data_IF_780089204145
#
_entry.id   IF_780089204145
#
_cell.length_a   1.000
_cell.length_b   1.000
_cell.length_c   1.000
_cell.angle_alpha   90.00
_cell.angle_beta   90.00
_cell.angle_gamma   90.00
#
_symmetry.space_group_name_H-M   'P 1'
#
loop_
_entity.id
_entity.type
_entity.pdbx_description
1 polymer ?
#
# COMPACT_ATOMS: atom_id res chain seq x y z
N UNK A 1 -0.88 6.27 10.05
CA UNK A 1 -2.59 6.46 10.86
C UNK A 1 -2.75 5.62 11.91
N UNK A 2 -3.09 5.86 12.94
CA UNK A 2 -2.62 4.83 13.96
C UNK A 2 -4.88 3.93 14.19
N UNK A 3 -4.93 3.04 14.08
CA UNK A 3 -6.14 2.56 14.30
C UNK A 3 -6.65 1.94 15.27
N UNK A 4 -5.66 2.16 16.44
CA UNK A 4 -6.26 1.61 17.42
C UNK A 4 -6.81 0.26 17.89
N UNK A 5 -6.54 -0.96 17.22
CA UNK A 5 -6.95 -2.16 16.89
C UNK A 5 -8.12 -1.95 16.64
N UNK A 6 -8.78 -1.10 16.35
CA UNK A 6 -10.34 -1.28 16.26
C UNK A 6 -11.11 -1.02 14.88
N UNK A 7 -11.67 -2.55 14.69
CA UNK A 7 -12.29 -2.22 13.18
C UNK A 7 -13.43 -1.04 13.18
N UNK A 8 -14.91 -1.27 13.74
CA UNK A 8 -15.41 -0.80 13.16
C UNK A 8 -15.63 1.03 13.86
N UNK A 9 -14.57 1.00 14.94
CA UNK A 9 -14.72 3.05 15.48
C UNK A 9 -13.73 3.57 14.50
N UNK A 10 -12.61 3.02 14.28
CA UNK A 10 -11.61 3.78 13.36
C UNK A 10 -11.24 3.34 12.30
N UNK A 11 -10.43 1.99 12.24
CA UNK A 11 -10.34 2.17 10.48
C UNK A 11 -11.29 1.86 9.57
N UNK A 12 -12.68 1.59 9.85
CA UNK A 12 -13.68 1.25 8.57
C UNK A 12 -14.61 2.96 8.43
N UNK A 13 -14.46 3.47 9.37
CA UNK A 13 -14.65 5.13 9.12
C UNK A 13 -13.42 5.93 8.30
N UNK A 14 -11.98 5.58 8.83
CA UNK A 14 -10.82 6.58 8.38
C UNK A 14 -11.26 5.67 6.28
N UNK A 15 -11.33 3.88 6.19
CA UNK A 15 -11.42 3.67 4.79
C UNK A 15 -12.74 4.29 4.47
N UNK A 16 -13.83 3.80 4.83
CA UNK A 16 -15.13 4.94 4.22
C UNK A 16 -14.87 6.01 3.36
N UNK A 17 -13.85 6.83 3.92
CA UNK A 17 -13.46 8.30 3.40
C UNK A 17 -12.59 8.36 1.72
N UNK A 18 -13.82 9.21 0.89
CA UNK A 18 -13.80 8.84 -0.50
C UNK A 18 -12.17 9.59 -1.09
N UNK A 19 -11.77 10.56 0.04
CA UNK A 19 -10.52 11.40 -0.21
C UNK A 19 -9.28 10.15 0.32
N UNK A 20 -9.25 9.28 0.98
CA UNK A 20 -8.69 8.06 1.43
C UNK A 20 -8.04 7.06 -0.02
N UNK A 21 -9.35 6.87 -0.36
CA UNK A 21 -8.71 5.88 -1.64
C UNK A 21 -7.83 7.10 -2.87
N UNK A 22 -7.82 8.07 -2.42
CA UNK A 22 -6.66 8.68 -3.27
C UNK A 22 -5.29 8.64 -3.22
N UNK A 23 -4.79 8.24 -1.60
CA UNK A 23 -3.12 8.19 -1.56
C UNK A 23 -2.54 7.19 -2.37
N UNK A 24 -1.92 6.96 -2.94
CA UNK A 24 -1.07 6.45 -3.05
C UNK A 24 -0.44 5.12 -2.48
N UNK A 25 -0.29 5.05 -0.84
CA UNK A 25 0.50 4.48 0.57
C UNK A 25 -0.39 4.49 1.58
N UNK A 26 -1.21 4.09 2.35
CA UNK A 26 -1.57 4.01 3.74
C UNK A 26 -0.72 3.37 5.03
N UNK A 27 0.26 3.89 5.35
CA UNK A 27 1.33 3.08 6.69
C UNK A 27 0.06 3.29 7.66
N UNK A 28 -0.26 1.82 8.26
CA UNK A 28 -1.17 2.16 9.47
C UNK A 28 -0.47 1.23 10.52
N UNK A 29 -0.55 2.15 11.62
CA UNK A 29 -0.43 1.68 13.07
C UNK A 29 -1.48 1.13 13.75
N UNK A 30 -1.20 -0.34 13.96
CA UNK A 30 -1.83 -0.61 15.20
C UNK A 30 -3.73 -1.11 14.57
N UNK A 31 -3.34 -1.68 13.38
CA UNK A 31 -4.50 -2.28 12.62
C UNK A 31 -5.43 -3.64 13.31
N UNK A 32 -6.22 -3.30 12.99
CA UNK A 32 -7.80 -4.38 13.21
C UNK A 32 -6.88 -5.68 13.08
N UNK A 33 -6.90 -6.52 13.36
CA UNK A 33 -6.57 -7.91 12.93
C UNK A 33 -7.76 -8.45 13.36
N UNK A 34 -8.03 -9.65 12.47
CA UNK A 34 -9.13 -11.18 12.38
C UNK A 34 -8.62 -11.82 13.14
N UNK A 35 -8.76 -12.55 14.02
CA UNK A 35 -7.94 -13.70 14.80
C UNK A 35 -8.92 -15.05 13.98
N UNK A 36 -9.38 -15.06 13.37
CA UNK A 36 -10.26 -16.21 12.77
C UNK A 36 -9.83 -16.62 11.15
N UNK A 37 -8.95 -15.76 10.33
CA UNK A 37 -8.12 -16.42 9.34
C UNK A 37 -6.80 -17.18 10.12
N UNK A 38 -6.33 -17.54 8.92
CA UNK A 38 -5.10 -18.06 9.10
C UNK A 38 -4.21 -18.38 7.33
N UNK A 39 -3.08 -17.32 7.71
CA UNK A 39 -2.63 -16.61 8.03
C UNK A 39 -3.49 -15.11 8.65
N UNK A 40 -3.21 -14.42 9.87
CA UNK A 40 -4.02 -13.38 10.08
C UNK A 40 -4.00 -12.28 9.03
N UNK A 41 -5.18 -11.76 9.12
CA UNK A 41 -5.88 -10.86 7.97
C UNK A 41 -6.39 -9.01 8.66
N UNK A 42 -6.10 -8.56 8.10
CA UNK A 42 -6.65 -7.24 8.44
C UNK A 42 -7.87 -6.88 7.51
N UNK A 43 -8.63 -5.54 7.94
CA UNK A 43 -9.92 -5.06 7.12
C UNK A 43 -9.49 -4.11 6.08
N UNK A 44 -10.44 -4.51 4.86
CA UNK A 44 -9.67 -3.69 3.68
C UNK A 44 -11.04 -3.71 3.18
N UNK A 45 -12.40 -3.80 3.15
CA UNK A 45 -13.47 -4.18 3.01
C UNK A 45 -14.39 -2.76 2.15
N UNK A 46 -13.84 -1.21 2.96
CA UNK A 46 -14.49 0.24 2.89
C UNK A 46 -13.50 0.05 1.65
N UNK A 47 -12.83 -0.30 1.48
CA UNK A 47 -11.46 0.39 0.60
C UNK A 47 -11.82 -0.13 -0.61
N UNK A 48 -13.03 -1.10 -0.79
CA UNK A 48 -13.42 -1.78 -2.13
C UNK A 48 -12.32 -2.47 -3.49
N UNK A 49 -11.41 -3.31 -2.58
CA UNK A 49 -10.15 -3.83 -3.54
C UNK A 49 -9.18 -2.95 -4.05
N UNK A 50 -9.60 -1.12 -3.85
CA UNK A 50 -8.44 -0.69 -4.59
C UNK A 50 -6.79 -0.55 -4.29
N UNK A 51 -6.98 -1.65 -3.20
CA UNK A 51 -5.35 -1.62 -2.33
C UNK A 51 -4.61 -3.06 -2.40
N UNK A 52 -3.74 -3.35 -2.36
CA UNK A 52 -2.56 -4.27 -2.16
C UNK A 52 -2.86 -3.94 -0.84
N UNK A 53 -2.68 -5.21 0.42
CA UNK A 53 -2.33 -5.33 1.99
C UNK A 53 -1.25 -6.19 1.92
N UNK A 54 -0.52 -5.16 2.80
CA UNK A 54 0.77 -5.70 3.11
C UNK A 54 0.75 -5.96 4.80
N UNK A 55 0.77 -6.69 5.22
CA UNK A 55 0.27 -7.30 6.16
C UNK A 55 1.00 -8.35 6.50
N UNK A 56 2.76 -8.71 7.80
CA UNK A 56 3.27 -9.78 8.21
C UNK A 56 2.53 -11.12 8.36
N UNK A 57 2.80 -11.83 7.44
CA UNK A 57 2.06 -13.28 7.33
C UNK A 57 2.54 -13.92 8.65
N UNK A 58 1.50 -13.87 9.95
CA UNK A 58 1.69 -14.46 10.69
C UNK A 58 0.55 -15.28 11.30
N UNK A 59 0.72 -16.63 11.89
CA UNK A 59 -0.24 -17.53 12.21
C UNK A 59 -0.92 -17.07 13.10
N UNK A 60 -2.44 -17.82 13.16
CA UNK A 60 -3.32 -17.52 13.77
C UNK A 60 -3.07 -17.60 15.45
N UNK A 61 -2.24 -18.61 15.74
CA UNK A 61 -1.75 -19.90 16.94
C UNK A 61 -0.87 -18.06 17.57
N UNK A 62 -0.18 -17.28 17.08
CA UNK A 62 0.83 -16.36 17.36
C UNK A 62 -0.29 -15.23 17.34
N UNK A 63 -1.47 -14.98 17.83
CA UNK A 63 -2.32 -13.97 17.50
C UNK A 63 -1.34 -13.10 18.39
N UNK A 64 -0.85 -13.45 19.95
CA UNK A 64 -0.07 -12.59 20.65
C UNK A 64 0.65 -11.55 20.32
N UNK A 65 1.77 -12.15 19.46
CA UNK A 65 2.61 -11.56 18.24
C UNK A 65 1.87 -10.66 17.10
N UNK A 66 0.56 -10.77 16.88
CA UNK A 66 0.08 -10.27 15.91
C UNK A 66 0.90 -8.65 15.49
N UNK A 67 1.22 -8.79 14.10
CA UNK A 67 1.50 -7.13 13.78
C UNK A 67 1.24 -6.10 14.23
N UNK A 68 1.35 -5.10 14.50
CA UNK A 68 1.91 -3.28 14.75
C UNK A 68 1.41 -2.60 13.96
N UNK A 69 2.01 -3.48 13.06
CA UNK A 69 2.04 -1.93 10.96
C UNK A 69 1.41 -2.91 10.66
N UNK A 70 1.22 -1.96 9.53
CA UNK A 70 1.12 -2.79 7.57
C UNK A 70 1.42 -1.83 6.71
N UNK A 71 1.24 -1.89 5.73
CA UNK A 71 0.97 -0.98 4.66
C UNK A 71 -0.18 -1.24 3.46
N UNK A 72 -0.25 -0.54 3.00
CA UNK A 72 -2.04 -0.96 2.01
C UNK A 72 -1.65 0.11 0.75
N UNK A 73 -1.15 -0.51 -0.11
CA UNK A 73 -0.79 0.49 -1.50
C UNK A 73 -1.96 0.00 -2.86
N UNK A 74 -1.73 1.28 -3.15
CA UNK A 74 -3.04 1.74 -4.26
C UNK A 74 -2.43 0.83 -5.18
N UNK A 75 -3.53 0.48 -5.57
CA UNK A 75 -3.36 -1.03 -7.19
C UNK A 75 -3.37 -0.40 -8.21
N UNK A 76 -2.80 1.50 -8.15
CA UNK A 76 -2.59 2.07 -9.35
C UNK A 76 -1.04 2.34 -9.02
N UNK A 77 -0.13 2.00 -8.34
CA UNK A 77 0.95 1.82 -8.53
C UNK A 77 1.72 0.43 -8.78
N UNK A 78 2.09 0.81 -10.32
CA UNK A 78 3.16 -0.55 -10.64
C UNK A 78 3.53 -2.13 -9.83
N UNK A 79 2.95 -3.43 -9.52
CA UNK A 79 3.74 -4.03 -8.65
C UNK A 79 4.85 -4.40 -8.75
N UNK A 80 5.64 -4.39 -9.61
CA UNK A 80 7.14 -4.81 -9.96
C UNK A 80 7.87 -3.48 -9.29
N UNK A 81 7.23 -2.29 -8.69
CA UNK A 81 8.09 -1.20 -8.42
C UNK A 81 8.24 -1.23 -6.79
N UNK A 82 7.56 -1.58 -6.52
CA UNK A 82 8.09 -1.78 -4.72
C UNK A 82 7.86 -3.22 -4.00
N UNK A 83 8.58 -3.12 -2.98
CA UNK A 83 9.06 -4.37 -2.38
C UNK A 83 8.68 -4.55 -0.56
N UNK A 84 8.02 -5.24 0.04
CA UNK A 84 8.21 -5.07 1.09
C UNK A 84 8.77 -5.83 2.01
N UNK A 85 9.91 -5.44 3.24
CA UNK A 85 10.55 -6.33 4.43
C UNK A 85 10.01 -6.12 5.07
N UNK A 86 9.24 -7.45 5.96
CA UNK A 86 8.90 -7.62 7.58
C UNK A 86 10.06 -7.36 8.51
N UNK A 87 10.61 -6.74 9.28
CA UNK A 87 11.39 -7.07 10.42
C UNK A 87 11.30 -7.33 11.39
N UNK A 88 10.27 -7.00 12.12
CA UNK A 88 9.25 -7.73 12.83
C UNK A 88 7.80 -6.99 13.28
N UNK A 89 6.99 -7.43 14.43
CA UNK A 89 5.71 -6.98 14.55
C UNK A 89 5.50 -5.60 14.30
N UNK A 90 6.80 -4.81 14.58
CA UNK A 90 6.34 -3.17 14.76
C UNK A 90 7.34 -2.41 13.73
N UNK A 91 7.91 -3.28 12.71
CA UNK A 91 8.99 -2.50 11.66
C UNK A 91 8.39 -3.25 10.44
N UNK A 92 8.22 -2.25 9.87
CA UNK A 92 8.33 -2.85 7.94
C UNK A 92 8.75 -1.74 7.16
N UNK A 93 9.54 -1.92 6.33
CA UNK A 93 9.79 -1.21 5.15
C UNK A 93 9.15 -1.80 3.82
N UNK A 94 8.80 -0.34 3.44
CA UNK A 94 8.18 -0.16 2.10
C UNK A 94 9.71 -0.08 1.02
N UNK A 95 10.02 -0.26 0.24
CA UNK A 95 10.50 -0.19 -0.97
C UNK A 95 10.42 0.28 -2.35
N UNK A 96 10.29 1.26 -2.52
CA UNK A 96 9.41 1.93 -3.99
C UNK A 96 10.67 2.20 -4.65
N UNK A 97 10.47 1.74 -5.91
CA UNK A 97 11.41 2.58 -6.94
C UNK A 97 10.82 3.53 -7.66
N UNK A 98 10.98 5.02 -7.82
CA UNK A 98 10.35 5.64 -8.95
C UNK A 98 10.99 5.90 -9.89
N UNK A 99 10.35 6.88 -11.12
CA UNK A 99 10.71 7.11 -12.11
C UNK A 99 11.90 7.53 -12.24
N UNK A 100 12.02 8.28 -11.50
CA UNK A 100 13.12 9.75 -11.98
C UNK A 100 13.52 9.69 -10.49
N UNK A 101 13.93 9.41 -9.37
CA UNK A 101 14.27 9.70 -8.35
C UNK A 101 14.56 9.06 -7.63
N UNK A 102 14.70 7.28 -7.98
CA UNK A 102 15.85 6.55 -7.90
C UNK A 102 14.64 5.18 -6.49
N UNK A 103 15.39 4.64 -5.92
CA UNK A 103 14.40 4.02 -4.50
C UNK A 103 14.19 4.53 -3.46
N UNK A 104 13.14 4.55 -2.59
CA UNK A 104 12.50 5.60 -1.46
C UNK A 104 12.42 4.12 -0.43
N UNK A 105 12.92 4.41 0.35
CA UNK A 105 12.07 3.51 1.65
C UNK A 105 11.47 4.07 2.41
N UNK A 106 10.43 3.38 2.90
CA UNK A 106 9.42 4.06 3.70
C UNK A 106 9.10 2.98 5.06
N UNK A 107 9.63 3.55 6.26
CA UNK A 107 9.75 2.73 7.15
C UNK A 107 8.71 3.19 8.01
N UNK A 108 7.30 1.98 8.36
CA UNK A 108 6.48 2.11 9.08
C UNK A 108 6.66 1.29 10.33
N UNK A 109 6.90 2.44 11.72
CA UNK A 109 7.43 1.98 12.57
C UNK A 109 6.43 2.32 14.09
N UNK A 110 6.12 1.45 14.81
CA UNK A 110 5.35 1.29 16.03
C UNK A 110 6.35 1.49 16.81
N UNK A 111 5.84 2.15 18.09
CA UNK A 111 7.46 2.25 19.18
C UNK A 111 6.32 1.51 20.53
N UNK A 112 6.84 0.48 21.03
CA UNK A 112 5.81 0.00 21.78
C UNK A 112 6.27 0.59 23.39
N UNK A 113 5.66 2.54 23.84
CA UNK A 113 6.34 3.07 24.48
C UNK A 113 7.07 2.57 26.04
N UNK A 114 8.10 3.34 26.43
CA UNK A 114 8.49 2.91 27.48
C UNK A 114 7.59 2.31 28.47
N UNK A 115 6.62 2.46 28.63
CA UNK A 115 6.16 1.55 29.90
C UNK A 115 5.59 0.14 29.56
N UNK A 116 5.79 0.09 28.13
CA UNK A 116 5.74 -1.45 27.64
C UNK A 116 6.54 -2.69 28.46
N UNK A 117 6.84 -3.72 28.69
CA UNK A 117 7.50 -4.72 29.13
C UNK A 117 8.38 -5.18 27.20
N UNK A 118 8.02 -4.19 26.44
CA UNK A 118 8.46 -5.07 25.17
C UNK A 118 10.11 -3.95 24.70
N UNK A 119 10.91 -4.47 24.17
CA UNK A 119 11.99 -4.30 23.64
C UNK A 119 11.64 -2.63 22.42
N UNK A 120 12.31 -1.79 22.66
CA UNK A 120 12.37 -0.55 21.83
C UNK A 120 13.06 -1.27 20.40
N UNK A 121 12.08 -0.39 19.66
CA UNK A 121 11.91 -0.65 17.85
C UNK A 121 13.71 -0.03 17.81
N UNK A 122 14.46 0.81 18.43
CA UNK A 122 15.58 1.48 18.27
C UNK A 122 16.69 0.72 17.27
N UNK A 123 16.76 -0.53 18.06
CA UNK A 123 18.21 -1.08 17.75
C UNK A 123 17.50 -1.77 15.92
N UNK A 124 16.34 -2.06 15.69
CA UNK A 124 15.53 -2.86 14.90
C UNK A 124 15.31 -1.35 13.43
N UNK A 125 14.77 -0.38 14.02
CA UNK A 125 15.16 0.70 12.84
C UNK A 125 16.47 1.33 13.06
N UNK A 126 17.15 0.72 13.51
CA UNK A 126 18.92 1.01 12.98
C UNK A 126 19.94 -0.03 12.32
N UNK A 127 19.40 -0.98 12.79
CA UNK A 127 19.60 -2.05 11.70
C UNK A 127 18.87 -2.18 9.90
N UNK A 128 17.39 -1.55 10.15
CA UNK A 128 16.76 -1.16 8.42
C UNK A 128 16.95 -0.27 7.95
N UNK A 129 17.96 0.80 8.24
CA UNK A 129 18.35 2.21 8.16
C UNK A 129 19.49 1.67 7.50
N UNK A 130 20.55 0.98 8.40
CA UNK A 130 22.47 1.02 8.12
C UNK A 130 22.50 -0.84 8.66
N UNK A 131 22.39 -1.57 8.19
CA UNK A 131 22.45 -2.66 8.72
C UNK A 131 24.34 -2.75 8.90
N UNK A 132 25.34 -2.43 8.86
CA UNK A 132 26.45 -2.31 8.92
C UNK A 132 27.23 -1.50 10.09
N UNK A 133 25.92 -0.53 10.42
CA UNK A 133 26.65 0.32 11.29
C UNK A 133 27.10 -0.26 12.66
N UNK A 134 28.18 0.08 13.24
CA UNK A 134 28.43 -0.35 14.26
C UNK A 134 28.02 0.09 15.62
N UNK A 135 27.48 1.45 15.88
CA UNK A 135 26.80 2.11 16.84
C UNK A 135 25.52 2.01 16.91
N UNK A 136 25.31 2.24 18.57
CA UNK A 136 23.70 1.67 18.42
C UNK A 136 23.02 3.26 19.21
N UNK A 137 22.25 4.14 18.54
CA UNK A 137 21.77 4.69 18.94
C UNK A 137 20.73 4.47 20.19
N UNK A 138 20.72 5.09 21.46
CA UNK A 138 19.85 5.09 22.22
C UNK A 138 18.88 5.74 22.61
N UNK A 139 18.14 6.72 21.63
CA UNK A 139 17.32 7.59 21.38
C UNK A 139 16.67 8.20 20.20
N UNK A 140 15.90 8.24 20.20
CA UNK A 140 14.78 7.93 18.87
C UNK A 140 15.89 9.18 17.51
N UNK A 141 16.01 11.04 18.66
CA UNK A 141 16.68 11.91 18.10
C UNK A 141 17.61 11.72 17.81
N UNK A 142 18.35 10.93 18.17
CA UNK A 142 19.93 10.68 17.75
C UNK A 142 20.23 10.24 16.46
N UNK A 143 18.98 8.74 16.69
CA UNK A 143 19.45 8.14 15.44
C UNK A 143 19.00 8.69 13.97
N UNK A 144 17.95 9.42 14.02
CA UNK A 144 17.24 10.43 13.09
C UNK A 144 18.50 11.46 12.78
N UNK A 145 19.46 12.13 13.67
CA UNK A 145 20.02 12.91 13.41
C UNK A 145 21.32 12.20 12.64
N UNK A 146 22.01 11.29 12.82
CA UNK A 146 22.71 10.21 12.80
C UNK A 146 23.28 10.22 11.15
N UNK A 147 21.16 9.80 11.19
CA UNK A 147 20.83 9.49 9.56
C UNK A 147 20.50 11.09 8.49
N UNK A 148 20.69 12.05 8.92
CA UNK A 148 20.50 13.05 8.56
C UNK A 148 19.10 13.08 8.40
N UNK A 149 18.05 12.86 9.30
CA UNK A 149 16.34 13.16 9.03
C UNK A 149 16.06 13.85 9.38
N UNK A 150 14.96 14.90 9.22
CA UNK A 150 14.77 15.88 9.44
C UNK A 150 12.80 15.67 9.71
N UNK A 151 12.54 16.03 10.51
CA UNK A 151 10.99 16.44 11.07
C UNK A 151 10.18 17.37 9.90
N UNK A 152 9.17 16.52 9.41
CA UNK A 152 8.83 17.37 8.28
C UNK A 152 7.64 17.74 8.85
N UNK A 153 6.64 17.40 10.12
CA UNK A 153 5.43 18.17 11.13
C UNK A 153 6.25 19.41 12.03
N UNK A 154 5.71 20.40 11.91
CA UNK A 154 6.29 21.44 12.65
C UNK A 154 5.98 21.18 14.11
N UNK A 155 6.74 21.20 15.24
CA UNK A 155 7.22 21.17 16.30
C UNK A 155 6.02 21.55 17.27
N UNK A 156 5.52 20.48 17.92
CA UNK A 156 4.35 20.89 18.76
C UNK A 156 2.51 20.81 17.95
N UNK A 157 3.11 19.85 16.73
CA UNK A 157 1.84 19.65 16.09
C UNK A 157 1.05 18.49 17.04
N UNK A 158 -0.26 18.63 17.00
CA UNK A 158 -1.00 18.14 17.74
C UNK A 158 -1.08 16.57 16.91
N UNK A 159 -0.85 15.24 16.85
CA UNK A 159 -1.25 14.07 16.79
C UNK A 159 -2.22 13.03 17.74
N UNK A 160 -1.69 13.47 18.72
CA UNK A 160 -2.75 12.67 19.72
C UNK A 160 -3.52 13.87 20.68
N UNK A 161 -4.55 13.16 20.93
CA UNK A 161 -5.73 14.02 21.68
C UNK A 161 -6.64 12.99 22.15
N UNK A 162 -6.67 13.18 23.88
CA UNK A 162 -7.64 12.53 24.54
C UNK A 162 -8.37 14.09 25.53
N UNK A 163 -9.74 14.13 26.25
CA UNK A 163 -10.31 14.69 26.84
C UNK A 163 -9.50 15.54 27.42
N UNK A 164 -8.69 15.09 27.90
CA UNK A 164 -7.43 16.29 28.79
C UNK A 164 -6.24 15.44 28.59
N UNK A 165 -5.74 15.52 27.30
CA UNK A 165 -4.36 15.29 27.08
C UNK A 165 -4.12 15.37 25.42
N UNK A 166 -2.96 16.40 25.34
CA UNK A 166 -2.89 16.88 23.62
C UNK A 166 -1.16 16.81 23.63
N UNK A 167 -0.60 15.61 22.57
CA UNK A 167 0.55 15.48 22.24
C UNK A 167 1.01 15.53 20.93
N UNK A 168 2.16 15.18 20.83
CA UNK A 168 3.01 15.33 19.49
C UNK A 168 3.62 14.01 19.49
N UNK A 169 3.19 12.75 18.89
CA UNK A 169 3.42 11.51 19.03
C UNK A 169 3.83 10.52 17.89
N UNK A 170 3.29 11.13 16.83
CA UNK A 170 3.32 10.62 15.44
C UNK A 170 4.27 11.33 14.93
N UNK A 171 5.31 10.99 14.47
CA UNK A 171 6.29 11.61 13.62
C UNK A 171 6.17 11.19 12.32
N UNK A 172 6.37 12.57 11.39
CA UNK A 172 7.13 12.25 9.90
C UNK A 172 8.49 12.36 9.69
N UNK A 173 9.33 11.65 9.36
CA UNK A 173 10.78 11.80 9.12
C UNK A 173 11.26 11.38 7.75
N UNK A 174 11.87 12.70 7.43
CA UNK A 174 12.72 12.36 5.68
C UNK A 174 13.77 12.55 5.80
N UNK A 175 14.84 12.05 4.79
CA UNK A 175 15.93 12.69 4.30
C UNK A 175 16.14 13.66 3.91
N UNK A 176 17.83 14.67 3.65
CA UNK A 176 17.38 15.81 3.11
C UNK A 176 16.68 16.03 1.67
N UNK A 177 17.55 14.98 1.23
CA UNK A 177 16.42 15.05 -0.57
C UNK A 177 14.64 14.54 -0.84
N UNK A 178 14.19 14.09 0.20
CA UNK A 178 13.11 13.99 0.51
C UNK A 178 12.08 15.23 1.05
N UNK A 179 12.86 15.84 1.86
CA UNK A 179 12.57 17.08 2.35
C UNK A 179 12.24 17.69 1.78
N UNK A 180 13.27 18.34 0.75
CA UNK A 180 13.26 19.04 0.03
C UNK A 180 12.40 19.38 -1.33
N UNK A 181 11.41 17.86 -1.52
CA UNK A 181 10.31 17.96 -2.21
C UNK A 181 9.21 17.16 -1.60
N UNK A 182 8.84 18.12 -0.08
CA UNK A 182 7.54 17.95 0.20
C UNK A 182 6.76 19.38 -0.18
N UNK A 183 5.71 18.54 -0.64
CA UNK A 183 4.37 19.58 -1.16
C UNK A 183 3.73 19.74 0.17
N UNK A 184 3.30 19.12 0.91
CA UNK A 184 2.66 18.82 1.97
C UNK A 184 2.85 18.00 3.03
N UNK A 185 2.90 18.57 4.43
CA UNK A 185 2.81 17.40 5.66
C UNK A 185 1.87 18.30 6.31
N UNK A 186 0.64 17.84 6.75
CA UNK A 186 -0.34 17.95 7.71
C UNK A 186 -1.07 17.02 8.02
N UNK A 187 -1.50 17.19 9.54
CA UNK A 187 -2.69 16.52 10.38
C UNK A 187 -3.97 16.52 9.26
N UNK A 188 -4.59 15.27 9.52
CA UNK A 188 -6.07 15.65 8.79
C UNK A 188 -7.15 15.17 9.98
N UNK A 189 -7.80 15.97 10.79
CA UNK A 189 -8.52 16.15 12.09
C UNK A 189 -9.98 15.56 11.32
N UNK A 190 -10.08 16.25 10.32
CA UNK A 190 -11.48 15.99 9.54
C UNK A 190 -11.63 14.07 9.22
N UNK A 191 -10.80 13.31 9.63
CA UNK A 191 -10.53 12.18 9.56
C UNK A 191 -10.55 11.02 11.21
N UNK A 192 -10.85 12.09 12.04
CA UNK A 192 -10.90 11.93 13.08
C UNK A 192 -11.92 10.99 13.84
N UNK A 193 -12.30 9.95 14.11
CA UNK A 193 -13.55 9.02 14.43
C UNK A 193 -12.98 8.62 15.68
N UNK A 194 -13.06 9.30 16.88
CA UNK A 194 -12.78 8.85 18.01
C UNK A 194 -11.80 7.95 18.79
N UNK A 195 -10.56 8.07 17.58
CA UNK A 195 -9.55 7.46 17.79
C UNK A 195 -8.72 8.37 18.95
N UNK A 196 -7.61 8.03 19.28
CA UNK A 196 -6.95 9.17 20.71
C UNK A 196 -6.00 9.77 19.30
N UNK A 197 -5.55 9.12 18.38
CA UNK A 197 -4.37 9.48 17.24
C UNK A 197 -5.07 10.38 16.17
N UNK A 198 -4.72 11.52 15.56
CA UNK A 198 -4.65 11.99 14.24
C UNK A 198 -4.12 11.51 12.71
N UNK A 199 -4.76 11.66 11.85
CA UNK A 199 -3.85 10.92 11.05
C UNK A 199 -2.72 11.99 10.47
N UNK A 200 -1.90 11.59 9.45
CA UNK A 200 -1.17 12.42 8.63
C UNK A 200 -1.17 12.01 8.02
N UNK A 201 -1.18 13.27 6.74
CA UNK A 201 -0.95 13.21 5.29
C UNK A 201 0.16 13.77 4.85
N UNK A 202 1.54 13.32 4.00
CA UNK A 202 2.54 13.68 3.77
C UNK A 202 2.35 13.42 2.11
N UNK A 203 2.72 14.49 1.13
CA UNK A 203 2.89 14.34 -0.09
C UNK A 203 4.35 14.91 -0.76
N UNK A 204 5.05 14.25 -1.51
CA UNK A 204 6.15 14.73 -2.26
C UNK A 204 5.92 14.54 -3.66
N UNK A 205 6.36 15.79 -4.18
CA UNK A 205 6.89 15.53 -5.72
C UNK A 205 7.49 15.00 -6.26
N UNK A 206 7.27 13.80 -6.96
CA UNK A 206 7.67 12.41 -6.97
C UNK A 206 6.88 11.91 -8.60
N UNK A 207 7.84 11.18 -9.23
CA UNK A 207 6.62 10.53 -10.48
C UNK A 207 6.62 9.15 -9.91
N UNK A 208 5.66 8.33 -9.03
CA UNK A 208 5.33 7.38 -9.60
C UNK A 208 5.35 6.41 -10.69
N UNK A 209 5.94 5.15 -10.52
CA UNK A 209 5.14 4.33 -12.03
C UNK A 209 4.14 3.54 -12.00
N UNK A 210 3.35 3.90 -12.45
CA UNK A 210 1.60 3.62 -11.89
C UNK A 210 1.43 2.42 -13.21
N UNK A 211 0.63 1.56 -12.77
CA UNK A 211 -0.31 0.52 -13.59
C UNK A 211 -0.46 1.29 -14.82
N UNK A 212 -0.43 1.03 -16.50
CA UNK A 212 -1.31 1.70 -17.54
C UNK A 212 -2.76 1.46 -16.88
N UNK A 213 -3.32 2.26 -17.64
CA UNK A 213 -4.54 1.79 -17.18
C UNK A 213 -5.18 0.54 -17.96
N UNK A 214 -6.03 -0.53 -17.14
CA UNK A 214 -6.06 -1.67 -17.64
C UNK A 214 -7.47 -1.29 -18.35
N UNK A 215 -7.38 -1.34 -19.62
CA UNK A 215 -8.82 -0.69 -20.40
C UNK A 215 -9.71 -2.25 -20.53
N UNK A 216 -10.50 -2.37 -19.75
CA UNK A 216 -11.61 -2.82 -19.99
C UNK A 216 -12.61 -3.08 -20.55
N UNK A 217 -12.95 -3.95 -21.18
CA UNK A 217 -13.83 -4.32 -22.89
C UNK A 217 -14.81 -4.16 -21.61
N UNK A 218 -16.19 -3.56 -21.75
CA UNK A 218 -17.66 -3.87 -21.57
C UNK A 218 -18.25 -4.65 -22.16
N UNK A 219 -18.43 -5.71 -22.19
CA UNK A 219 -18.61 -6.81 -22.46
C UNK A 219 -20.27 -7.15 -22.63
N UNK A 220 -20.94 -6.47 -21.79
CA UNK A 220 -22.25 -6.54 -21.39
C UNK A 220 -22.74 -5.08 -22.45
N UNK A 221 -22.04 -4.36 -23.21
CA UNK A 221 -22.49 -3.29 -23.83
C UNK A 221 -21.80 -3.35 -25.26
N UNK A 222 -21.27 -4.35 -25.31
CA UNK A 222 -20.78 -5.15 -27.03
C UNK A 222 -21.39 -5.15 -27.80
N UNK A 223 -21.12 -4.50 -29.06
CA UNK A 223 -22.76 -4.30 -30.48
C UNK A 223 -22.24 -6.11 -30.66
N UNK A 224 -23.16 -6.78 -30.41
CA UNK A 224 -22.89 -8.60 -30.97
C UNK A 224 -23.18 -8.73 -31.87
N UNK A 225 -23.96 -7.77 -33.05
CA UNK A 225 -24.23 -8.12 -34.21
C UNK A 225 -23.11 -7.87 -35.06
N UNK A 226 -21.99 -6.10 -34.89
CA UNK A 226 -20.84 -6.32 -35.42
C UNK A 226 -20.01 -6.91 -35.15
N UNK A 227 -19.95 -7.33 -34.03
CA UNK A 227 -18.94 -8.55 -33.90
C UNK A 227 -19.00 -9.62 -34.44
N UNK A 228 -20.50 -10.43 -34.76
CA UNK A 228 -20.24 -11.51 -35.25
C UNK A 228 -19.86 -11.30 -36.74
N UNK A 229 -20.63 -10.27 -37.47
CA UNK A 229 -19.95 -9.45 -38.52
C UNK A 229 -18.24 -9.12 -39.01
N UNK A 230 -17.94 -9.06 -37.92
CA UNK A 230 -16.15 -8.83 -37.83
C UNK A 230 -15.63 -10.81 -37.63
N UNK A 231 -15.99 -11.46 -37.20
CA UNK A 231 -16.13 -12.76 -37.23
C UNK A 231 -15.76 -13.62 -38.65
N UNK A 232 -17.32 -13.22 -39.29
CA UNK A 232 -17.65 -13.92 -40.50
C UNK A 232 -16.70 -13.38 -41.53
N UNK A 233 -15.72 -12.82 -41.46
CA UNK A 233 -14.41 -12.24 -42.22
C UNK A 233 -13.31 -13.33 -42.28
N UNK A 234 -13.66 -13.66 -41.02
CA UNK A 234 -11.93 -14.75 -40.71
C UNK A 234 -12.57 -16.37 -41.54
N UNK A 235 -11.62 -16.97 -42.08
CA UNK A 235 -11.53 -18.27 -42.55
C UNK A 235 -11.91 -19.30 -41.43
N UNK A 236 -12.61 -19.79 -41.02
CA UNK A 236 -13.00 -20.67 -40.34
C UNK A 236 -12.93 -22.48 -40.83
N UNK A 237 -12.55 -22.34 -42.10
CA UNK A 237 -12.33 -23.89 -42.38
C UNK A 237 -12.04 -25.19 -41.66
N UNK A 238 -11.57 -26.11 -41.69
CA UNK A 238 -11.94 -27.08 -40.64
C UNK A 238 -10.47 -27.62 -40.73
N UNK A 239 -9.54 -27.19 -39.73
CA UNK A 239 -7.97 -27.37 -39.31
C UNK A 239 -8.33 -28.50 -38.94
N UNK A 240 -6.56 -29.52 -39.65
CA UNK A 240 -6.80 -30.42 -39.20
C UNK A 240 -5.81 -30.35 -37.80
N UNK A 241 -6.50 -31.18 -36.32
CA UNK A 241 -5.23 -30.91 -35.48
C UNK A 241 -4.63 -31.75 -34.58
N UNK A 242 -3.86 -32.30 -35.74
CA UNK A 242 -2.89 -33.67 -35.62
C UNK A 242 -1.79 -33.70 -34.73
N UNK A 243 -0.92 -32.47 -34.46
CA UNK A 243 -0.32 -32.41 -33.01
C UNK A 243 -0.36 -30.89 -32.52
N UNK A 244 0.31 -30.89 -31.34
CA UNK A 244 0.05 -29.73 -30.45
C UNK A 244 0.47 -28.26 -31.60
N UNK A 245 1.32 -28.51 -32.05
CA UNK A 245 1.53 -27.03 -33.20
C UNK A 245 0.49 -26.78 -33.96
N UNK A 246 -0.15 -27.58 -34.80
CA UNK A 246 -1.24 -27.60 -35.25
C UNK A 246 -2.65 -27.11 -34.22
N UNK A 247 -2.67 -27.86 -33.17
CA UNK A 247 -3.17 -26.81 -31.71
C UNK A 247 -3.06 -25.54 -31.84
N UNK A 248 -1.89 -25.36 -31.41
CA UNK A 248 -1.06 -24.02 -30.95
C UNK A 248 -1.69 -22.70 -31.87
N UNK A 249 -1.67 -23.24 -33.33
CA UNK A 249 -1.65 -21.71 -34.23
C UNK A 249 -3.13 -21.95 -34.92
N UNK A 250 -4.15 -22.88 -34.21
CA UNK A 250 -5.94 -23.00 -34.21
C UNK A 250 -5.77 -22.11 -33.51
N UNK A 251 -5.40 -22.23 -32.12
CA UNK A 251 -6.01 -21.65 -30.46
C UNK A 251 -5.60 -19.73 -30.93
N UNK A 252 -4.13 -19.75 -31.39
CA UNK A 252 -3.56 -18.63 -31.85
C UNK A 252 -4.55 -17.74 -32.80
N UNK A 253 -4.58 -18.20 -34.01
CA UNK A 253 -5.53 -17.70 -34.83
C UNK A 253 -7.44 -17.41 -34.37
N UNK A 254 -7.43 -18.59 -33.05
CA UNK A 254 -8.71 -17.83 -32.52
C UNK A 254 -8.94 -16.31 -31.81
N UNK A 255 -7.55 -16.69 -31.16
CA UNK A 255 -7.73 -15.36 -29.96
C UNK A 255 -7.45 -14.53 -30.80
N UNK A 256 -6.67 -14.40 -31.57
CA UNK A 256 -6.41 -13.28 -32.64
C UNK A 256 -7.50 -12.47 -32.84
N UNK A 257 -8.62 -13.44 -34.15
CA UNK A 257 -9.88 -13.30 -33.85
C UNK A 257 -10.77 -12.39 -33.37
N UNK A 258 -10.66 -12.99 -32.23
CA UNK A 258 -11.58 -12.63 -30.81
C UNK A 258 -11.25 -11.28 -30.79
N UNK A 259 -10.17 -10.96 -30.42
CA UNK A 259 -9.58 -9.97 -29.74
C UNK A 259 -9.14 -8.83 -30.72
N UNK A 260 -9.03 -8.89 -32.12
CA UNK A 260 -9.82 -7.96 -33.34
C UNK A 260 -11.33 -7.39 -33.60
N UNK A 261 -11.88 -8.55 -33.03
CA UNK A 261 -13.35 -8.31 -33.18
C UNK A 261 -13.91 -7.78 -32.45
N UNK A 262 -13.47 -7.76 -31.04
CA UNK A 262 -13.94 -7.11 -29.65
C UNK A 262 -13.15 -5.91 -29.71
N UNK A 263 -12.24 -5.41 -30.11
CA UNK A 263 -11.42 -4.10 -30.37
C UNK A 263 -11.99 -3.11 -30.97
N UNK A 264 -13.00 -3.64 -31.70
CA UNK A 264 -14.44 -2.69 -32.89
C UNK A 264 -15.11 -2.68 -32.50
N UNK A 265 -15.78 -4.20 -31.14
CA UNK A 265 -17.41 -3.82 -31.28
C UNK A 265 -17.61 -3.66 -29.64
N UNK A 266 -15.99 -3.45 -29.03
CA UNK A 266 -16.77 -3.71 -27.59
C UNK A 266 -16.38 -2.56 -27.40
N UNK A 267 -16.82 -1.10 -26.58
CA UNK A 267 -16.27 -0.11 -26.13
C UNK A 267 -15.31 -0.46 -24.91
N UNK A 268 -14.20 0.19 -24.68
CA UNK A 268 -13.48 -0.10 -23.28
C UNK A 268 -14.06 1.03 -22.23
N UNK A 269 -13.52 1.22 -21.23
CA UNK A 269 -13.39 1.50 -19.53
C UNK A 269 -12.51 1.81 -19.09
#
# INVERSE_FOLDING_TARGET
ANCWKSRDKVQMHLFSESKVQNYDILAIQEPYINKHTDPLTTYSLALKGSFHILLQPTPKEEYKKRPQVCFYINRGLDPATWEVQYHNRDLSTLTLHTATHGTIHIHNVYNPGVNSNEESIISALQTAMAPRAQHIATKLINLMDEHGLKQLLPLGTITYERVNTKSTIDLVWASHNLANRVVSCDTKPEWWYGADHVSISTQFNLTAICVPPLIHKQWNVTDWDLFLKLMDIYNWYPRELNDNEAINEAIRYLVEAINQAAEQATPTK
#
